data_IF_422370640423
#
_entry.id   IF_422370640423
#
_cell.length_a   1.000
_cell.length_b   1.000
_cell.length_c   1.000
_cell.angle_alpha   90.00
_cell.angle_beta   90.00
_cell.angle_gamma   90.00
#
_symmetry.space_group_name_H-M   'P 1'
#
loop_
_entity.id
_entity.type
_entity.pdbx_description
1 polymer ?
#
# COMPACT_ATOMS: atom_id res chain seq x y z
N UNK A 1 -7.06 -32.51 -14.29
CA UNK A 1 -6.14 -31.75 -14.41
C UNK A 1 -6.71 -30.48 -15.12
N UNK A 2 -6.86 -31.05 -16.58
CA UNK A 2 -7.39 -29.30 -17.43
C UNK A 2 -8.45 -28.75 -16.98
N UNK A 3 -9.54 -29.42 -16.24
CA UNK A 3 -10.70 -28.59 -15.69
C UNK A 3 -10.52 -27.60 -14.49
N UNK A 4 -9.46 -27.92 -13.62
CA UNK A 4 -9.00 -27.16 -12.77
C UNK A 4 -8.23 -25.72 -13.11
N UNK A 5 -7.06 -26.36 -14.67
CA UNK A 5 -6.51 -25.26 -15.29
C UNK A 5 -7.77 -24.37 -16.00
N UNK A 6 -8.66 -24.48 -16.72
CA UNK A 6 -9.40 -24.19 -17.06
C UNK A 6 -10.17 -22.89 -16.10
N UNK A 7 -10.61 -23.37 -14.99
CA UNK A 7 -11.22 -22.98 -13.60
C UNK A 7 -10.48 -21.44 -12.89
N UNK A 8 -8.81 -21.93 -12.56
CA UNK A 8 -8.14 -20.72 -12.56
C UNK A 8 -8.16 -19.71 -13.05
N UNK A 9 -8.29 -20.27 -14.52
CA UNK A 9 -7.42 -19.21 -15.70
C UNK A 9 -8.60 -17.95 -15.59
N UNK A 10 -10.23 -18.66 -15.60
CA UNK A 10 -11.04 -18.19 -15.29
C UNK A 10 -11.35 -16.77 -14.46
N UNK A 11 -10.90 -17.74 -12.86
CA UNK A 11 -10.79 -16.67 -11.68
C UNK A 11 -9.43 -15.29 -12.11
N UNK A 12 -8.55 -15.70 -12.63
CA UNK A 12 -7.58 -14.72 -12.92
C UNK A 12 -8.14 -13.41 -13.48
N UNK A 13 -8.87 -14.05 -14.72
CA UNK A 13 -9.31 -13.29 -16.29
C UNK A 13 -10.21 -12.24 -15.29
N UNK A 14 -11.15 -12.57 -14.06
CA UNK A 14 -12.14 -12.02 -13.78
C UNK A 14 -11.26 -11.44 -12.94
N UNK A 15 -10.29 -11.24 -11.89
CA UNK A 15 -9.52 -10.78 -11.39
C UNK A 15 -9.28 -9.34 -11.75
N UNK A 16 -8.35 -9.84 -13.24
CA UNK A 16 -8.09 -8.81 -13.87
C UNK A 16 -9.31 -7.85 -14.52
N UNK A 17 -10.69 -8.43 -14.87
CA UNK A 17 -11.79 -7.60 -15.07
C UNK A 17 -12.28 -6.63 -14.02
N UNK A 18 -12.03 -7.04 -12.32
CA UNK A 18 -12.34 -6.31 -11.41
C UNK A 18 -11.39 -5.53 -10.79
N UNK A 19 -10.33 -5.89 -11.04
CA UNK A 19 -9.33 -4.32 -11.08
C UNK A 19 -9.09 -3.57 -11.69
N UNK A 20 -9.46 -3.90 -13.51
CA UNK A 20 -9.34 -2.55 -14.41
C UNK A 20 -11.24 -1.80 -13.74
N UNK A 21 -12.07 -2.21 -13.53
CA UNK A 21 -13.47 -1.91 -13.23
C UNK A 21 -12.83 -0.64 -12.02
N UNK A 22 -12.30 -1.27 -11.29
CA UNK A 22 -12.25 -0.36 -9.80
C UNK A 22 -11.14 0.60 -10.16
N UNK A 23 -9.87 0.60 -10.94
CA UNK A 23 -9.12 1.97 -11.70
C UNK A 23 -10.33 3.06 -12.17
N UNK A 24 -11.49 2.14 -13.33
CA UNK A 24 -11.75 3.00 -13.99
C UNK A 24 -12.44 4.26 -12.98
N UNK A 25 -13.63 3.07 -12.45
CA UNK A 25 -14.45 3.65 -11.01
C UNK A 25 -13.74 4.82 -10.32
N UNK A 26 -12.42 4.72 -9.88
CA UNK A 26 -11.70 5.55 -9.02
C UNK A 26 -11.04 6.33 -9.70
N UNK A 27 -10.65 6.81 -11.22
CA UNK A 27 -10.31 7.57 -12.33
C UNK A 27 -11.53 8.28 -12.49
N UNK A 28 -12.68 7.92 -12.42
CA UNK A 28 -13.93 8.49 -13.00
C UNK A 28 -14.20 9.87 -11.70
N UNK A 29 -13.84 9.74 -10.10
CA UNK A 29 -13.98 10.07 -9.25
C UNK A 29 -13.38 11.92 -9.69
N UNK A 30 -12.16 11.36 -10.07
CA UNK A 30 -11.27 12.74 -10.15
C UNK A 30 -12.15 13.92 -11.55
N UNK A 31 -13.03 13.28 -12.30
CA UNK A 31 -13.81 13.99 -13.17
C UNK A 31 -14.94 14.76 -13.08
N UNK A 32 -15.71 13.81 -12.42
CA UNK A 32 -17.48 14.42 -11.75
C UNK A 32 -17.22 15.62 -10.94
N UNK A 33 -18.21 15.80 -10.98
CA UNK A 33 -18.12 17.42 -10.35
C UNK A 33 -19.31 17.17 -9.01
N UNK A 34 -20.40 16.20 -9.58
CA UNK A 34 -21.80 16.01 -8.49
C UNK A 34 -21.05 14.92 -7.64
N UNK A 35 -21.33 15.29 -5.76
CA UNK A 35 -20.63 14.75 -5.06
C UNK A 35 -21.00 13.64 -4.81
N UNK A 36 -22.38 13.14 -4.48
CA UNK A 36 -23.20 12.24 -4.98
C UNK A 36 -22.80 10.68 -5.82
N UNK A 37 -22.22 11.40 -6.98
CA UNK A 37 -21.94 10.30 -8.28
C UNK A 37 -20.08 9.90 -7.51
N UNK A 38 -19.83 11.30 -7.33
CA UNK A 38 -18.44 10.96 -6.87
C UNK A 38 -18.62 9.56 -5.88
N UNK A 39 -19.23 9.72 -4.40
CA UNK A 39 -19.00 8.83 -3.69
C UNK A 39 -19.85 7.38 -3.52
N UNK A 40 -20.63 7.45 -5.13
CA UNK A 40 -20.98 6.27 -5.41
C UNK A 40 -19.82 5.39 -6.65
N UNK A 41 -19.18 6.04 -6.96
CA UNK A 41 -17.91 5.50 -8.31
C UNK A 41 -17.00 5.59 -7.17
N UNK A 42 -16.61 6.26 -6.04
CA UNK A 42 -15.80 5.43 -4.97
C UNK A 42 -16.33 4.30 -4.40
N UNK A 43 -17.47 3.92 -3.74
CA UNK A 43 -17.69 3.04 -3.43
C UNK A 43 -17.86 1.56 -4.37
N UNK A 44 -18.17 1.96 -5.42
CA UNK A 44 -17.84 0.91 -6.61
C UNK A 44 -16.30 0.47 -6.87
N UNK A 45 -15.34 1.21 -6.78
CA UNK A 45 -14.10 1.38 -6.34
C UNK A 45 -13.78 0.29 -5.29
N UNK A 46 -14.21 0.78 -4.37
CA UNK A 46 -13.84 -0.25 -3.25
C UNK A 46 -13.82 -1.44 -3.52
N UNK A 47 -15.68 -1.61 -3.87
CA UNK A 47 -15.55 -3.26 -4.15
C UNK A 47 -15.31 -4.00 -5.36
N UNK A 48 -15.03 -3.17 -6.21
CA UNK A 48 -14.47 -4.05 -7.28
C UNK A 48 -13.10 -4.19 -6.80
N UNK A 49 -12.04 -3.27 -6.23
CA UNK A 49 -10.99 -3.82 -5.90
C UNK A 49 -11.30 -5.10 -4.81
N UNK A 50 -11.70 -4.78 -3.72
CA UNK A 50 -12.04 -5.91 -2.87
C UNK A 50 -11.68 -7.72 -3.25
N UNK A 51 -13.21 -7.56 -4.62
CA UNK A 51 -13.15 -8.44 -5.12
C UNK A 51 -11.87 -9.09 -6.28
N UNK A 52 -11.26 -7.98 -6.65
CA UNK A 52 -9.90 -8.73 -7.26
C UNK A 52 -8.87 -9.02 -6.24
N UNK A 53 -8.99 -8.19 -5.10
CA UNK A 53 -8.05 -9.23 -4.01
C UNK A 53 -8.32 -10.56 -3.93
N UNK A 54 -9.61 -10.63 -3.59
CA UNK A 54 -9.98 -11.83 -2.99
C UNK A 54 -9.72 -13.11 -4.00
N UNK A 55 -10.11 -12.77 -5.76
CA UNK A 55 -9.84 -13.28 -6.48
C UNK A 55 -8.44 -13.65 -7.01
N UNK A 56 -7.66 -12.94 -6.81
CA UNK A 56 -6.31 -12.79 -6.96
C UNK A 56 -5.42 -12.28 -5.09
N UNK A 57 -5.77 -13.20 -4.36
CA UNK A 57 -4.83 -12.97 -2.98
C UNK A 57 -3.31 -12.43 -2.92
N UNK A 58 -2.51 -12.81 -4.12
CA UNK A 58 -1.03 -12.61 -4.53
C UNK A 58 -0.84 -11.79 -5.04
N UNK A 59 -1.84 -10.86 -5.78
CA UNK A 59 -1.19 -9.69 -6.13
C UNK A 59 -0.89 -8.60 -5.30
N UNK A 60 0.28 -7.86 -5.27
CA UNK A 60 0.68 -6.44 -4.39
C UNK A 60 -0.59 -5.47 -5.16
N UNK A 61 -0.06 -5.34 -6.36
CA UNK A 61 -0.68 -4.57 -7.24
C UNK A 61 -2.40 -4.41 -6.58
N UNK A 62 -3.17 -5.33 -6.71
CA UNK A 62 -4.45 -5.40 -6.05
C UNK A 62 -4.91 -4.50 -4.32
N UNK A 63 -3.63 -5.62 -3.87
CA UNK A 63 -3.47 -5.43 -2.09
C UNK A 63 -3.55 -3.80 -1.98
N UNK A 64 -2.58 -3.33 -2.47
CA UNK A 64 -2.20 -1.68 -2.52
C UNK A 64 -3.06 -0.89 -3.34
N UNK A 65 -3.87 -1.33 -4.57
CA UNK A 65 -4.78 -0.79 -5.07
C UNK A 65 -5.86 -0.66 -4.21
N UNK A 66 -6.54 -1.43 -3.26
CA UNK A 66 -7.39 -1.75 -2.61
C UNK A 66 -7.02 -1.11 -1.16
N UNK A 67 -5.97 -0.71 -0.84
CA UNK A 67 -5.51 0.07 0.28
C UNK A 67 -5.70 1.48 0.41
N UNK A 68 -5.16 1.96 -1.10
CA UNK A 68 -5.24 3.21 -1.11
C UNK A 68 -6.82 3.68 -1.06
N UNK A 69 -8.04 2.81 -1.14
CA UNK A 69 -9.19 2.95 -1.59
C UNK A 69 -9.91 2.96 -0.77
N UNK A 70 -9.48 2.31 0.41
CA UNK A 70 -10.07 2.49 2.07
C UNK A 70 -9.40 3.66 2.32
N UNK A 71 -7.86 4.24 2.09
CA UNK A 71 -7.32 5.53 2.69
C UNK A 71 -8.26 6.58 2.47
N UNK A 72 -8.68 6.68 1.06
CA UNK A 72 -9.52 7.87 0.76
C UNK A 72 -10.81 7.54 0.80
N UNK A 73 -11.85 6.94 1.55
CA UNK A 73 -12.61 6.44 1.73
C UNK A 73 -12.91 7.32 3.26
N UNK A 74 -11.72 7.04 3.79
CA UNK A 74 -11.43 7.34 5.40
C UNK A 74 -11.75 8.89 5.51
N UNK A 75 -13.09 9.55 6.29
CA UNK A 75 -13.30 10.92 6.70
C UNK A 75 -12.88 11.33 7.54
N UNK A 76 -11.71 10.36 8.35
CA UNK A 76 -11.50 11.05 10.14
C UNK A 76 -10.48 11.57 9.70
N UNK A 77 -9.20 10.70 8.44
CA UNK A 77 -8.00 11.65 7.95
C UNK A 77 -7.91 12.74 7.51
N UNK A 78 -6.85 13.70 7.73
CA UNK A 78 -7.06 14.81 6.23
C UNK A 78 -5.89 14.21 5.49
N UNK A 79 -5.91 14.85 4.34
CA UNK A 79 -5.66 14.16 3.15
C UNK A 79 -4.03 13.84 3.13
N UNK A 80 -2.93 14.79 4.28
CA UNK A 80 -1.75 14.60 4.76
C UNK A 80 -1.46 12.83 5.04
N UNK A 81 -2.37 12.90 6.58
CA UNK A 81 -2.68 11.56 7.09
C UNK A 81 -3.11 10.27 5.83
N UNK A 82 -3.94 10.55 4.94
CA UNK A 82 -4.32 9.58 3.99
C UNK A 82 -2.87 9.47 3.05
N UNK A 83 -2.23 10.26 2.58
CA UNK A 83 -1.29 10.26 1.99
C UNK A 83 0.03 8.88 2.52
N UNK A 84 0.68 9.22 3.74
CA UNK A 84 1.58 8.70 4.43
C UNK A 84 0.51 7.35 5.00
N UNK A 85 -0.45 7.15 5.33
CA UNK A 85 -1.14 5.88 5.05
C UNK A 85 -1.06 4.53 4.09
N UNK A 86 -0.84 5.36 2.43
CA UNK A 86 -0.51 4.60 1.91
C UNK A 86 0.18 4.42 1.43
N UNK A 87 1.64 5.35 1.54
CA UNK A 87 3.41 4.72 1.48
C UNK A 87 3.21 4.08 2.25
N UNK A 88 2.54 3.78 3.74
CA UNK A 88 2.73 3.13 5.23
C UNK A 88 2.38 1.39 4.46
N UNK A 89 1.31 1.43 3.88
CA UNK A 89 0.79 -0.06 3.32
C UNK A 89 1.68 -0.36 2.39
N UNK A 90 1.94 0.28 1.55
CA UNK A 90 2.78 0.62 0.60
C UNK A 90 3.78 -0.30 0.49
N UNK A 91 4.46 -0.21 1.87
CA UNK A 91 6.03 -0.31 2.16
C UNK A 91 5.29 -2.09 2.82
N UNK A 92 4.72 -1.80 3.81
CA UNK A 92 4.40 -3.33 4.25
C UNK A 92 3.77 -4.21 3.26
N UNK A 93 2.96 -3.70 2.23
CA UNK A 93 3.10 -4.83 1.06
C UNK A 93 3.98 -5.49 0.50
N UNK A 94 4.56 -4.28 0.28
CA UNK A 94 5.67 -4.63 -0.86
C UNK A 94 7.15 -5.89 0.06
N UNK A 95 7.09 -5.63 1.38
CA UNK A 95 8.10 -5.71 2.34
C UNK A 95 7.67 -7.58 2.50
N UNK A 96 6.49 -7.35 2.51
CA UNK A 96 5.61 -9.20 2.88
C UNK A 96 5.88 -9.85 1.41
N UNK A 97 6.43 -9.11 0.09
CA UNK A 97 5.52 -9.86 -1.06
C UNK A 97 7.52 -10.05 -1.11
N UNK A 98 8.20 -9.25 -0.62
CA UNK A 98 9.50 -9.59 -1.21
C UNK A 98 9.99 -10.61 -0.40
N UNK A 99 9.59 -11.14 0.85
CA UNK A 99 9.50 -12.10 1.60
C UNK A 99 9.20 -13.98 1.19
N UNK A 100 7.93 -13.77 0.19
CA UNK A 100 7.36 -14.90 -0.17
C UNK A 100 7.54 -15.34 -1.68
N UNK A 101 8.27 -14.03 -2.53
CA UNK A 101 8.11 -14.51 -3.93
C UNK A 101 9.56 -14.96 -4.45
N UNK A 102 9.82 -15.63 -5.39
CA UNK A 102 11.15 -16.64 -5.94
C UNK A 102 11.46 -15.29 -6.57
N UNK A 103 13.11 -15.56 -6.65
CA UNK A 103 14.17 -14.83 -7.84
C UNK A 103 14.14 -13.55 -7.32
N UNK A 104 15.91 -13.55 -7.39
CA UNK A 104 16.44 -12.17 -6.38
C UNK A 104 16.17 -11.08 -7.41
N UNK A 105 15.93 -10.83 -8.47
CA UNK A 105 15.62 -9.66 -9.03
C UNK A 105 14.54 -9.08 -8.90
N UNK A 106 12.92 -9.91 -8.30
CA UNK A 106 12.11 -9.50 -7.97
C UNK A 106 11.74 -9.24 -6.87
N UNK A 107 12.31 -10.13 -6.17
CA UNK A 107 13.24 -9.47 -4.35
C UNK A 107 13.54 -8.10 -4.25
N UNK A 108 14.66 -8.03 -5.20
CA UNK A 108 15.11 -6.54 -4.95
C UNK A 108 14.30 -5.72 -5.13
N UNK A 109 13.59 -5.68 -6.49
CA UNK A 109 12.62 -4.84 -6.71
C UNK A 109 11.81 -4.66 -5.45
N UNK A 110 10.93 -5.15 -5.01
CA UNK A 110 10.55 -5.31 -3.73
C UNK A 110 10.70 -4.83 -2.73
N UNK A 111 11.38 -5.14 -2.40
CA UNK A 111 12.50 -4.41 -1.30
C UNK A 111 12.74 -3.28 -1.51
N UNK A 112 13.12 -2.51 -2.48
CA UNK A 112 13.58 -1.44 -2.89
C UNK A 112 12.07 -0.38 -3.06
N UNK A 113 11.16 -1.08 -3.61
CA UNK A 113 10.10 -0.03 -3.83
C UNK A 113 9.48 -0.15 -1.61
N UNK A 114 9.58 -1.05 -0.95
CA UNK A 114 9.73 -1.02 0.32
C UNK A 114 9.95 -0.13 1.28
N UNK A 115 11.24 0.13 0.99
CA UNK A 115 12.51 1.31 1.63
C UNK A 115 12.02 2.65 0.89
N UNK A 116 11.72 2.57 -0.29
CA UNK A 116 11.20 4.06 -0.61
C UNK A 116 9.57 4.14 -0.22
N UNK A 117 8.63 3.45 0.10
CA UNK A 117 7.63 3.82 0.74
C UNK A 117 7.73 4.03 2.06
N UNK A 118 8.76 3.57 2.60
CA UNK A 118 8.87 3.58 4.34
C UNK A 118 9.51 4.66 4.71
N UNK A 119 10.80 5.10 3.83
CA UNK A 119 11.14 6.62 3.59
C UNK A 119 9.82 7.58 3.26
N UNK A 120 9.32 7.47 2.62
CA UNK A 120 8.04 8.68 1.98
C UNK A 120 7.28 8.29 3.52
N UNK A 121 6.92 7.55 3.89
CA UNK A 121 6.08 7.82 5.14
C UNK A 121 6.82 8.70 6.62
N UNK A 122 7.74 8.14 6.51
CA UNK A 122 8.77 8.90 7.71
C UNK A 122 9.03 10.12 7.79
N UNK A 123 9.14 10.65 6.29
CA UNK A 123 9.08 11.97 6.09
C UNK A 123 7.67 13.26 6.15
N UNK A 124 6.66 12.19 5.61
CA UNK A 124 5.39 12.62 5.85
C UNK A 124 4.71 12.47 7.22
N UNK A 125 5.28 11.94 8.03
CA UNK A 125 4.87 11.87 8.84
C UNK A 125 6.58 11.75 10.24
N UNK A 126 6.94 12.47 10.41
CA UNK A 126 8.08 12.59 11.35
C UNK A 126 8.00 12.38 12.67
N UNK A 127 7.21 12.85 13.26
CA UNK A 127 6.47 12.22 14.77
C UNK A 127 6.13 11.05 14.74
N UNK A 128 5.91 9.94 13.86
CA UNK A 128 5.53 8.35 13.80
C UNK A 128 7.10 7.51 14.21
N UNK A 129 6.63 7.56 15.89
CA UNK A 129 8.10 6.20 15.80
C UNK A 129 7.58 4.57 15.02
N UNK A 130 6.30 4.56 15.05
CA UNK A 130 5.80 3.26 14.46
C UNK A 130 6.80 3.34 12.91
N UNK A 131 6.55 4.55 12.20
CA UNK A 131 7.18 4.47 11.04
C UNK A 131 8.72 4.88 10.59
N UNK A 132 9.42 5.31 11.78
CA UNK A 132 10.40 5.60 12.10
C UNK A 132 11.20 3.94 12.44
N UNK A 133 10.34 3.05 12.99
CA UNK A 133 10.94 1.85 13.56
C UNK A 133 10.96 0.98 11.91
N UNK A 134 9.43 1.09 11.43
CA UNK A 134 9.43 0.12 9.96
C UNK A 134 10.51 0.77 9.15
N UNK A 135 10.77 1.58 8.83
CA UNK A 135 11.91 2.26 8.46
C UNK A 135 13.67 1.90 8.58
N UNK A 136 13.67 2.29 9.35
CA UNK A 136 15.01 1.65 10.31
C UNK A 136 15.38 0.08 10.22
N UNK A 137 14.44 -0.45 10.24
CA UNK A 137 14.05 -2.03 10.42
C UNK A 137 14.58 -2.48 8.72
N UNK A 138 13.69 -1.77 7.47
CA UNK A 138 13.98 -2.53 6.26
C UNK A 138 15.53 -2.34 5.87
N UNK A 139 15.59 -0.93 6.32
CA UNK A 139 17.16 -0.17 6.29
C UNK A 139 17.90 -1.00 6.72
N UNK A 140 18.57 -2.00 8.29
CA UNK A 140 18.92 -2.30 9.04
C UNK A 140 18.85 -4.03 8.26
N UNK A 141 18.15 -4.90 8.00
CA UNK A 141 17.62 -5.67 7.30
C UNK A 141 18.30 -6.09 6.23
N UNK A 142 18.00 -5.09 5.40
CA UNK A 142 17.88 -5.51 3.66
C UNK A 142 19.19 -4.32 3.04
N UNK A 143 19.60 -3.41 3.50
CA UNK A 143 20.60 -2.67 3.41
C UNK A 143 22.02 -2.72 4.50
N UNK A 144 22.99 -1.90 3.94
CA UNK A 144 24.08 -2.14 4.93
C UNK A 144 24.34 -0.55 4.80
N UNK A 145 23.50 0.38 5.38
CA UNK A 145 23.12 1.88 5.54
C UNK A 145 23.21 2.18 7.03
N UNK A 146 24.08 1.60 7.38
CA UNK A 146 23.81 1.27 9.03
C UNK A 146 23.84 3.11 9.86
N UNK A 147 24.42 4.17 9.16
CA UNK A 147 24.51 5.61 9.29
C UNK A 147 23.42 6.24 9.19
N UNK A 148 22.18 5.72 8.39
CA UNK A 148 21.46 6.03 8.21
C UNK A 148 20.01 5.99 9.37
N UNK A 149 20.21 4.36 9.38
CA UNK A 149 19.71 3.59 10.76
C UNK A 149 19.97 4.91 12.02
N UNK A 150 20.92 4.70 11.90
CA UNK A 150 21.71 5.70 13.73
C UNK A 150 20.43 6.92 13.60
N UNK A 151 21.36 7.91 12.73
CA UNK A 151 20.61 9.09 12.05
C UNK A 151 19.01 9.46 12.70
N UNK A 152 18.12 7.91 11.69
CA UNK A 152 16.89 8.19 11.57
C UNK A 152 16.25 7.36 13.78
N UNK A 153 17.43 6.85 14.55
CA UNK A 153 17.14 6.15 15.53
C UNK A 153 17.28 7.36 16.81
N UNK A 154 18.01 8.22 16.20
CA UNK A 154 18.65 9.25 17.03
C UNK A 154 17.18 10.41 16.34
N UNK A 155 16.96 10.45 15.83
CA UNK A 155 15.64 11.44 15.61
C UNK A 155 14.47 10.98 16.19
N UNK A 156 14.05 9.94 16.37
CA UNK A 156 12.99 8.85 16.79
C UNK A 156 13.09 9.41 18.33
N UNK A 157 14.30 9.22 19.24
CA UNK A 157 14.88 9.42 20.73
C UNK A 157 14.44 10.89 20.46
N UNK A 158 14.49 11.52 19.88
CA UNK A 158 14.09 13.28 19.84
C UNK A 158 13.04 14.00 19.81
N UNK A 159 12.21 12.66 19.60
CA UNK A 159 10.58 12.85 19.32
C UNK A 159 9.73 13.28 20.48
N UNK A 160 9.18 14.80 20.84
CA UNK A 160 8.48 14.96 22.24
C UNK A 160 7.13 14.76 21.76
N UNK A 161 6.57 15.01 20.68
CA UNK A 161 5.00 15.04 20.18
C UNK A 161 4.65 13.93 19.65
N UNK A 162 4.63 12.76 19.66
CA UNK A 162 4.58 11.45 19.95
C UNK A 162 2.86 11.25 18.91
N UNK A 163 2.81 10.83 17.60
CA UNK A 163 1.34 10.99 16.32
C UNK A 163 1.43 9.59 16.67
N UNK A 164 0.21 8.67 16.96
CA UNK A 164 -0.50 7.03 17.03
C UNK A 164 -0.93 7.39 15.62
N UNK A 165 -0.70 6.79 14.45
CA UNK A 165 -0.88 7.04 13.51
C UNK A 165 -2.37 5.82 13.20
N UNK A 166 -2.89 5.12 14.18
CA UNK A 166 -4.08 4.36 14.07
C UNK A 166 -5.20 4.93 15.41
N UNK A 167 -4.70 5.95 15.93
CA UNK A 167 -5.49 6.27 16.94
C UNK A 167 -6.58 7.12 16.43
#
# INVERSE_FOLDING_TARGET
MKALCGDIKSVIDLGLVYGVQGTFCFMATSIIDDVGMKEKYLRNANESAKKATVLSPNSVEYAHFYAKLLCEAAKEYDEVAKEWLVYHFQGTICFKAALIIDGVIMKEKYVMNAIESANKATMLSPNSVEYAHFNTKLLCEETNEYDEVVKECEHALGVENLVDPTS
#
